data_IF_404255350498
#
_entry.id   IF_404255350498
#
_cell.length_a   1.000
_cell.length_b   1.000
_cell.length_c   1.000
_cell.angle_alpha   90.00
_cell.angle_beta   90.00
_cell.angle_gamma   90.00
#
_symmetry.space_group_name_H-M   'P 1'
#
loop_
_entity.id
_entity.type
_entity.pdbx_description
1 polymer ?
#
# COMPACT_ATOMS: atom_id res chain seq x y z
N UNK A 1 44.14 6.69 -11.44
CA UNK A 1 43.01 7.60 -11.15
C UNK A 1 41.91 7.19 -12.12
N UNK A 2 40.89 6.31 -11.43
CA UNK A 2 40.25 5.65 -12.40
C UNK A 2 39.23 7.02 -13.07
N UNK A 3 38.88 6.78 -14.27
CA UNK A 3 37.98 7.12 -14.91
C UNK A 3 36.68 6.98 -14.38
N UNK A 4 35.85 7.59 -13.92
CA UNK A 4 34.05 7.29 -13.62
C UNK A 4 33.70 7.67 -15.03
N UNK A 5 33.44 6.22 -15.85
CA UNK A 5 32.33 6.74 -16.89
C UNK A 5 30.94 6.97 -16.11
N UNK A 6 30.37 8.36 -16.25
CA UNK A 6 29.15 8.76 -15.98
C UNK A 6 27.87 8.27 -16.78
N UNK A 7 27.27 7.56 -16.22
CA UNK A 7 25.61 6.35 -16.83
C UNK A 7 24.40 8.19 -16.79
N UNK A 8 24.78 8.89 -17.27
CA UNK A 8 23.96 9.88 -17.05
C UNK A 8 23.04 10.23 -18.26
N UNK A 9 23.18 9.27 -19.55
CA UNK A 9 22.46 9.51 -20.80
C UNK A 9 21.46 7.78 -20.42
N UNK A 10 21.46 6.93 -19.73
CA UNK A 10 20.23 5.99 -20.13
C UNK A 10 19.38 5.61 -19.32
N UNK A 11 18.98 6.62 -17.93
CA UNK A 11 17.75 6.61 -17.37
C UNK A 11 16.90 7.42 -18.04
N UNK A 12 16.15 6.98 -19.08
CA UNK A 12 14.66 7.88 -19.55
C UNK A 12 13.73 7.90 -18.00
N UNK A 13 13.14 8.61 -18.24
CA UNK A 13 11.79 8.92 -17.10
C UNK A 13 10.84 7.43 -16.94
N UNK A 14 11.20 6.65 -18.58
CA UNK A 14 10.39 5.36 -18.44
C UNK A 14 10.81 4.39 -17.88
N UNK A 15 12.12 4.24 -17.79
CA UNK A 15 12.73 3.26 -17.15
C UNK A 15 12.82 3.84 -15.17
N UNK A 16 13.15 5.16 -14.97
CA UNK A 16 13.04 5.82 -13.76
C UNK A 16 11.67 4.80 -13.42
N UNK A 17 10.26 4.90 -13.97
CA UNK A 17 8.94 4.66 -13.74
C UNK A 17 9.18 3.14 -13.57
N UNK A 18 9.55 2.34 -14.25
CA UNK A 18 9.82 0.41 -14.07
C UNK A 18 10.63 0.40 -12.89
N UNK A 19 11.91 1.07 -12.53
CA UNK A 19 12.39 0.97 -10.88
C UNK A 19 11.86 1.38 -10.10
N UNK A 20 11.31 2.30 -9.83
CA UNK A 20 10.23 2.56 -8.75
C UNK A 20 8.93 1.67 -9.05
N UNK A 21 8.10 0.96 -9.95
CA UNK A 21 7.50 -0.11 -9.67
C UNK A 21 7.79 -1.04 -8.62
N UNK A 22 9.40 -1.53 -8.91
CA UNK A 22 10.44 -2.76 -8.56
C UNK A 22 10.69 -2.47 -7.01
N UNK A 23 11.12 -1.41 -6.71
CA UNK A 23 11.81 -0.60 -5.23
C UNK A 23 10.82 -0.25 -4.50
N UNK A 24 11.43 -0.61 -3.12
CA UNK A 24 10.51 -0.08 -2.01
C UNK A 24 10.91 1.08 -1.08
N UNK A 25 12.30 1.83 -1.18
CA UNK A 25 12.29 3.00 -1.06
C UNK A 25 12.86 3.81 -1.58
N UNK A 26 13.15 5.24 -1.60
CA UNK A 26 13.57 6.22 -2.48
C UNK A 26 15.22 6.42 -2.99
N UNK A 27 15.54 6.25 -1.10
CA UNK A 27 16.74 6.40 -1.38
C UNK A 27 17.33 5.25 -2.42
N UNK A 28 16.61 4.26 -2.47
CA UNK A 28 17.23 2.98 -3.70
C UNK A 28 17.26 3.92 -5.30
N UNK A 29 16.34 4.52 -4.96
CA UNK A 29 16.35 5.10 -6.97
C UNK A 29 17.72 5.87 -7.38
N UNK A 30 18.46 5.28 -8.61
CA UNK A 30 19.31 6.19 -8.83
C UNK A 30 19.11 7.60 -8.93
N UNK A 31 20.26 8.41 -8.85
CA UNK A 31 20.37 9.78 -8.45
C UNK A 31 19.25 10.57 -9.61
N UNK A 32 19.93 9.85 -11.30
CA UNK A 32 19.44 10.41 -12.54
C UNK A 32 17.88 10.47 -12.26
N UNK A 33 17.49 9.32 -11.42
CA UNK A 33 15.75 9.36 -11.60
C UNK A 33 14.93 9.74 -10.38
N UNK A 34 15.84 10.13 -9.06
CA UNK A 34 15.56 11.40 -8.33
C UNK A 34 15.16 12.62 -8.76
N UNK A 35 15.70 12.65 -9.97
CA UNK A 35 15.64 14.11 -10.57
C UNK A 35 14.44 14.28 -11.24
N UNK A 36 13.89 12.93 -11.30
CA UNK A 36 11.84 12.94 -11.90
C UNK A 36 10.81 12.77 -10.64
N UNK A 37 10.41 13.96 -10.37
CA UNK A 37 9.75 14.39 -8.86
C UNK A 37 8.16 13.22 -9.16
N UNK A 38 7.80 12.87 -10.76
CA UNK A 38 7.32 12.37 -10.44
C UNK A 38 7.51 10.82 -10.05
N UNK A 39 8.44 10.18 -10.52
CA UNK A 39 9.02 8.83 -10.41
C UNK A 39 9.18 8.97 -8.85
N UNK A 40 9.41 9.50 -8.45
CA UNK A 40 9.50 9.84 -7.13
C UNK A 40 8.02 10.00 -5.62
N UNK A 41 7.37 10.69 -6.50
CA UNK A 41 6.20 10.76 -5.79
C UNK A 41 5.07 9.52 -6.12
N UNK A 42 5.47 8.87 -7.09
CA UNK A 42 4.89 7.65 -7.53
C UNK A 42 5.54 6.59 -5.90
N UNK A 43 6.47 6.30 -6.14
CA UNK A 43 6.89 5.38 -5.55
C UNK A 43 6.86 5.63 -3.76
N UNK A 44 6.86 7.02 -3.08
CA UNK A 44 6.36 7.54 -1.79
C UNK A 44 4.69 7.07 -1.66
N UNK A 45 4.30 7.31 -2.67
CA UNK A 45 2.19 6.79 -2.66
C UNK A 45 2.18 5.49 -2.61
N UNK A 46 3.18 4.70 -2.81
CA UNK A 46 3.29 3.23 -2.69
C UNK A 46 3.83 2.57 -1.49
N UNK A 47 4.62 3.90 -0.84
CA UNK A 47 5.05 3.23 0.63
C UNK A 47 3.63 3.72 1.55
N UNK A 48 3.19 4.52 1.40
CA UNK A 48 1.94 5.03 2.12
C UNK A 48 0.93 4.01 2.09
N UNK A 49 0.63 3.61 1.06
CA UNK A 49 -0.35 2.36 1.27
C UNK A 49 -0.02 0.95 1.67
N UNK A 50 1.60 0.52 1.74
CA UNK A 50 2.49 -0.55 2.38
C UNK A 50 2.27 0.04 3.74
N UNK A 51 2.03 1.10 4.26
CA UNK A 51 2.43 1.76 5.98
C UNK A 51 2.04 1.18 6.74
N UNK A 52 2.68 0.37 7.81
CA UNK A 52 1.47 -0.19 8.97
C UNK A 52 1.12 0.91 9.89
N UNK A 53 1.30 1.69 9.44
CA UNK A 53 0.55 3.48 10.30
C UNK A 53 -0.85 3.15 9.73
N UNK A 54 -1.18 2.83 8.31
CA UNK A 54 -2.40 2.60 7.80
C UNK A 54 -3.44 1.22 8.59
N UNK A 55 -2.70 0.45 9.91
CA UNK A 55 -3.22 -0.53 10.62
C UNK A 55 -3.76 0.76 11.50
N UNK A 56 -2.97 1.79 11.87
CA UNK A 56 -3.06 2.03 13.18
C UNK A 56 -4.73 3.58 12.66
N UNK A 57 -4.49 3.81 12.09
CA UNK A 57 -5.88 4.16 11.24
C UNK A 57 -7.02 3.68 11.06
N UNK A 58 -6.97 2.11 11.13
CA UNK A 58 -8.13 0.85 10.75
C UNK A 58 -8.59 0.50 12.16
N UNK A 59 -7.68 1.15 13.37
CA UNK A 59 -8.31 0.94 14.61
C UNK A 59 -8.56 2.18 15.47
N UNK A 60 -8.25 3.34 14.56
CA UNK A 60 -8.62 5.05 15.03
C UNK A 60 -9.86 4.74 15.70
N UNK A 61 -9.96 5.64 16.78
CA UNK A 61 -11.89 5.65 17.38
C UNK A 61 -12.01 4.59 18.12
N UNK A 62 -11.46 2.98 18.17
CA UNK A 62 -11.76 2.23 18.93
C UNK A 62 -11.33 2.63 20.81
N UNK A 63 -11.61 2.38 21.49
CA UNK A 63 -11.48 2.60 23.05
C UNK A 63 -9.74 1.31 23.02
N UNK A 64 -9.17 1.93 24.08
CA UNK A 64 -7.54 0.93 23.71
C UNK A 64 -8.01 -0.10 24.49
N UNK A 65 -9.15 -0.73 25.15
CA UNK A 65 -8.76 -2.55 25.19
C UNK A 65 -9.58 -3.04 24.03
N UNK A 66 -10.76 -1.96 23.19
CA UNK A 66 -11.64 -3.12 22.34
C UNK A 66 -10.12 -2.64 20.52
N UNK A 67 -9.34 -2.02 20.78
CA UNK A 67 -8.13 -1.70 19.85
C UNK A 67 -6.62 -2.90 20.26
N UNK A 68 -6.79 -3.37 21.49
CA UNK A 68 -5.86 -4.53 21.51
C UNK A 68 -6.64 -5.99 21.00
N UNK A 69 -7.68 -6.07 21.45
CA UNK A 69 -8.68 -7.46 21.41
C UNK A 69 -9.04 -7.36 19.68
N UNK A 70 -9.02 -6.56 18.63
CA UNK A 70 -8.88 -6.32 17.50
C UNK A 70 -7.80 -6.55 16.66
N UNK A 71 -6.73 -6.06 17.18
CA UNK A 71 -5.15 -6.37 16.77
C UNK A 71 -5.24 -7.81 16.94
N UNK A 72 -5.40 -8.97 18.09
CA UNK A 72 -5.01 -10.05 18.70
C UNK A 72 -5.81 -10.99 17.66
N UNK A 73 -7.19 -10.23 17.46
CA UNK A 73 -7.82 -11.31 16.41
C UNK A 73 -7.29 -11.60 15.51
N UNK A 74 -6.86 -10.01 14.56
CA UNK A 74 -6.53 -9.95 13.25
C UNK A 74 -5.27 -10.65 12.52
N UNK A 75 -4.14 -11.06 13.84
CA UNK A 75 -3.44 -11.67 13.74
C UNK A 75 -3.42 -13.17 13.61
N UNK A 76 -4.69 -13.47 14.71
CA UNK A 76 -5.10 -15.24 14.09
C UNK A 76 -5.59 -15.43 13.47
N UNK A 77 -6.06 -14.37 12.20
CA UNK A 77 -6.84 -14.31 11.03
C UNK A 77 -8.99 -14.30 10.88
N UNK A 78 -8.81 -14.33 12.00
CA UNK A 78 -10.60 -14.03 12.97
C UNK A 78 -10.70 -12.77 11.91
N UNK A 79 -11.94 -13.26 11.69
CA UNK A 79 -12.72 -11.46 11.21
C UNK A 79 -13.71 -10.54 12.10
N UNK A 80 -13.28 -9.70 11.68
CA UNK A 80 -14.22 -8.61 13.03
C UNK A 80 -16.15 -8.95 12.75
N UNK A 81 -16.43 -8.72 13.80
CA UNK A 81 -17.84 -8.34 14.06
C UNK A 81 -18.47 -7.72 12.67
N UNK A 82 -18.25 -6.87 12.24
CA UNK A 82 -18.84 -6.21 11.22
C UNK A 82 -18.76 -6.70 9.60
N UNK A 83 -17.59 -7.81 9.36
CA UNK A 83 -16.94 -8.76 8.50
C UNK A 83 -18.17 -9.53 8.29
N UNK A 84 -18.35 -9.97 9.78
CA UNK A 84 -19.32 -11.51 9.86
C UNK A 84 -20.64 -11.08 9.60
N UNK A 85 -21.11 -9.50 9.84
CA UNK A 85 -22.20 -9.60 10.08
C UNK A 85 -22.49 -9.28 8.46
N UNK A 86 -21.67 -8.46 7.46
CA UNK A 86 -21.67 -8.51 5.60
C UNK A 86 -21.79 -9.95 5.28
N UNK A 87 -21.22 -10.76 5.60
CA UNK A 87 -21.70 -12.02 5.19
C UNK A 87 -22.50 -12.67 5.27
N UNK A 88 -23.34 -12.16 6.70
CA UNK A 88 -24.45 -13.05 7.12
C UNK A 88 -25.70 -11.86 6.66
N UNK A 89 -25.31 -11.05 6.38
CA UNK A 89 -26.55 -10.03 5.69
C UNK A 89 -26.36 -9.55 3.78
N UNK A 90 -25.41 -10.65 3.58
CA UNK A 90 -25.41 -10.61 1.55
C UNK A 90 -25.71 -11.16 0.90
N UNK A 91 -27.19 -12.37 1.51
CA UNK A 91 -27.26 -13.45 0.61
C UNK A 91 -29.22 -13.19 0.20
N UNK A 92 -29.95 -11.83 0.50
CA UNK A 92 -30.99 -11.90 0.18
C UNK A 92 -31.39 -10.26 -0.15
N UNK A 93 -31.11 -9.89 -1.02
CA UNK A 93 -31.72 -8.96 -2.07
C UNK A 93 -31.50 -9.24 -3.61
N UNK A 94 -33.10 -9.42 -4.01
CA UNK A 94 -32.86 -10.16 -5.74
C UNK A 94 -32.91 -11.11 -6.65
N UNK A 95 -33.36 -12.20 -5.89
CA UNK A 95 -34.24 -12.79 -6.88
C UNK A 95 -35.74 -12.66 -7.23
N UNK A 96 -35.25 -11.45 -8.41
CA UNK A 96 -36.80 -11.27 -8.76
C UNK A 96 -37.55 -12.73 -9.15
N UNK A 97 -38.58 -12.64 -8.42
CA UNK A 97 -39.77 -14.07 -9.13
C UNK A 97 -39.82 -13.29 -10.58
N UNK A 98 -40.08 -13.74 -11.30
CA UNK A 98 -40.02 -13.40 -12.59
C UNK A 98 -41.59 -13.89 -12.59
N UNK A 99 -42.41 -13.36 -12.70
CA UNK A 99 -44.06 -13.88 -13.05
C UNK A 99 -44.07 -13.63 -14.53
#
# INVERSE_FOLDING_TARGET
>A
MSEKKTPESYYTKEKCMMLANQLLAVGDLPVACQAHPEVVNTLRRKNTKSDPNSAAQAFAGMSAGEQQAAMAQRSKGQMSHAQIQRRLTSTRRFTKLQK
#
